data_IF_171678264920
#
_entry.id   IF_171678264920
#
_cell.length_a   1.000
_cell.length_b   1.000
_cell.length_c   1.000
_cell.angle_alpha   90.00
_cell.angle_beta   90.00
_cell.angle_gamma   90.00
#
_symmetry.space_group_name_H-M   'P 1'
#
loop_
_entity.id
_entity.type
_entity.pdbx_description
1 polymer ?
#
# COMPACT_ATOMS: atom_id res chain seq x y z
N UNK A 1 11.58 3.44 -18.41
CA UNK A 1 12.40 3.45 -17.10
C UNK A 1 11.11 3.35 -16.15
N UNK A 2 10.54 4.95 -16.19
CA UNK A 2 9.21 5.45 -15.68
C UNK A 2 8.26 4.17 -15.58
N UNK A 3 8.01 3.71 -16.43
CA UNK A 3 6.72 3.27 -16.73
C UNK A 3 7.14 2.02 -16.62
N UNK A 4 8.04 1.13 -16.18
CA UNK A 4 8.44 -0.41 -15.35
C UNK A 4 8.71 -0.24 -14.23
N UNK A 5 8.54 1.18 -13.54
CA UNK A 5 8.35 1.20 -12.22
C UNK A 5 7.18 1.15 -11.73
N UNK A 6 5.77 1.51 -12.20
CA UNK A 6 4.77 1.98 -12.47
C UNK A 6 4.11 0.69 -12.61
N UNK A 7 4.88 -0.52 -13.21
CA UNK A 7 3.57 -1.57 -13.37
C UNK A 7 4.78 -2.75 -12.30
N UNK A 8 5.87 -2.22 -12.54
CA UNK A 8 6.19 -2.91 -10.96
C UNK A 8 5.82 -2.97 -9.74
N UNK A 9 5.50 -1.58 -9.27
CA UNK A 9 4.49 -1.21 -8.39
C UNK A 9 3.47 -2.06 -7.93
N UNK A 10 2.75 -1.93 -9.40
CA UNK A 10 1.11 -2.65 -9.86
C UNK A 10 1.02 -4.31 -9.81
N UNK A 11 2.55 -4.60 -9.85
CA UNK A 11 2.36 -6.15 -9.68
C UNK A 11 2.50 -6.52 -8.33
N UNK A 12 3.58 -5.64 -7.62
CA UNK A 12 3.82 -6.09 -6.10
C UNK A 12 2.89 -5.60 -5.10
N UNK A 13 1.89 -5.13 -5.87
CA UNK A 13 0.65 -4.90 -4.68
C UNK A 13 -0.03 -6.19 -5.10
N UNK A 14 -0.48 -7.37 -5.68
CA UNK A 14 -0.99 -8.17 -5.86
C UNK A 14 0.11 -9.18 -4.75
N UNK A 15 1.30 -9.08 -4.62
CA UNK A 15 2.28 -9.96 -4.03
C UNK A 15 1.82 -9.78 -2.70
N UNK A 16 1.99 -8.47 -2.03
CA UNK A 16 1.34 -8.08 -0.84
C UNK A 16 -0.13 -8.58 -0.47
N UNK A 17 -0.77 -8.13 -0.94
CA UNK A 17 -2.21 -8.16 -1.06
C UNK A 17 -2.37 -10.32 -0.37
N UNK A 18 -1.54 -11.06 -1.77
CA UNK A 18 -1.22 -12.71 -1.73
C UNK A 18 -1.24 -12.95 -0.16
N UNK A 19 0.19 -11.92 0.21
CA UNK A 19 1.61 -12.37 1.25
C UNK A 19 0.68 -11.80 2.66
N UNK A 20 -0.48 -11.03 2.58
CA UNK A 20 -1.69 -10.04 3.86
C UNK A 20 -2.29 -11.12 3.76
N UNK A 21 -3.44 -11.67 3.35
CA UNK A 21 -4.20 -12.69 3.32
C UNK A 21 -4.04 -14.05 3.86
N UNK A 22 -2.94 -14.65 3.48
CA UNK A 22 -1.68 -15.93 4.16
C UNK A 22 -1.81 -15.37 5.68
N UNK A 23 -0.89 -14.02 5.87
CA UNK A 23 -0.26 -13.79 7.14
C UNK A 23 -1.93 -13.67 7.89
N UNK A 24 -2.95 -12.84 7.72
CA UNK A 24 -4.04 -13.16 8.38
C UNK A 24 -4.75 -14.88 8.91
N UNK A 25 -4.47 -15.57 7.86
CA UNK A 25 -5.22 -17.23 8.00
C UNK A 25 -4.44 -17.52 9.24
N UNK A 26 -3.11 -17.69 8.95
CA UNK A 26 -2.06 -18.31 9.79
C UNK A 26 -2.07 -17.82 11.04
N UNK A 27 -2.12 -16.18 11.02
CA UNK A 27 -2.52 -15.49 12.42
C UNK A 27 -3.73 -16.18 12.87
N UNK A 28 -4.96 -16.27 12.47
CA UNK A 28 -6.36 -17.15 13.06
C UNK A 28 -6.19 -18.24 12.76
N UNK A 29 -5.42 -19.04 12.65
CA UNK A 29 -5.29 -20.51 13.10
C UNK A 29 -3.93 -20.72 13.85
N UNK A 30 -3.34 -19.89 14.13
CA UNK A 30 -2.04 -19.91 14.84
C UNK A 30 -1.02 -20.85 14.51
N UNK A 31 -0.95 -20.58 12.91
CA UNK A 31 0.58 -21.48 12.59
C UNK A 31 1.54 -20.69 12.64
N UNK A 32 2.87 -21.68 12.88
CA UNK A 32 3.88 -21.03 13.23
C UNK A 32 4.74 -20.12 11.99
N UNK A 33 4.05 -20.82 10.65
CA UNK A 33 4.89 -20.47 9.28
C UNK A 33 4.71 -18.96 9.21
N UNK A 34 3.70 -18.25 10.24
CA UNK A 34 3.60 -16.63 10.13
C UNK A 34 4.85 -16.22 10.32
N UNK A 35 5.92 -16.38 11.05
CA UNK A 35 7.11 -16.05 11.58
C UNK A 35 7.76 -16.18 10.67
N UNK A 36 8.05 -16.32 9.22
CA UNK A 36 8.57 -16.21 7.90
C UNK A 36 7.71 -15.63 7.03
N UNK A 37 6.32 -16.32 6.78
CA UNK A 37 5.57 -15.67 5.89
C UNK A 37 5.59 -13.74 6.37
N UNK A 38 5.27 -13.73 7.45
CA UNK A 38 5.69 -11.88 7.92
C UNK A 38 6.88 -11.36 7.67
N UNK A 39 7.74 -11.86 7.29
CA UNK A 39 9.18 -11.40 7.04
C UNK A 39 8.73 -11.10 5.77
N UNK A 40 8.59 -11.93 4.62
CA UNK A 40 8.65 -11.64 3.63
C UNK A 40 7.39 -10.64 2.65
N UNK A 41 6.28 -10.40 4.01
CA UNK A 41 5.19 -9.26 3.54
C UNK A 41 6.12 -8.23 4.29
N UNK A 42 6.71 -8.37 4.87
CA UNK A 42 7.48 -6.94 5.75
C UNK A 42 8.17 -6.45 4.65
N UNK A 43 9.10 -6.84 3.83
CA UNK A 43 10.15 -6.95 2.74
C UNK A 43 9.62 -6.47 1.75
N UNK A 44 8.79 -7.24 1.21
CA UNK A 44 8.23 -6.51 0.05
C UNK A 44 6.99 -5.47 0.24
N UNK A 45 6.33 -4.84 1.56
CA UNK A 45 5.81 -3.30 1.77
C UNK A 45 7.02 -2.40 1.56
N UNK A 46 8.20 -2.67 2.40
CA UNK A 46 9.02 -1.52 2.50
C UNK A 46 10.08 -1.01 0.64
N UNK A 47 9.67 -2.56 0.42
CA UNK A 47 10.37 -2.35 -1.50
C UNK A 47 8.91 -1.28 -1.96
N UNK A 48 7.39 -1.87 -1.90
CA UNK A 48 6.89 -0.89 -2.13
C UNK A 48 6.39 0.37 -1.62
N UNK A 49 7.07 1.06 -0.51
CA UNK A 49 7.28 1.95 0.08
C UNK A 49 8.34 2.67 -0.89
N UNK A 50 9.43 2.67 -1.21
CA UNK A 50 10.64 2.80 -1.62
C UNK A 50 10.23 2.83 -3.24
N UNK A 51 9.82 2.32 -3.81
CA UNK A 51 8.74 2.73 -5.68
C UNK A 51 7.82 3.34 -5.35
N UNK A 52 7.20 3.45 -4.24
CA UNK A 52 5.66 4.66 -4.39
C UNK A 52 6.57 6.27 -4.40
N UNK A 53 6.97 6.16 -3.18
CA UNK A 53 7.45 7.46 -2.61
C UNK A 53 9.03 7.97 -3.88
N UNK A 54 9.27 7.18 -5.09
CA UNK A 54 10.01 7.69 -5.78
C UNK A 54 9.09 7.94 -6.91
N UNK A 55 8.04 7.06 -7.27
CA UNK A 55 7.10 8.12 -8.00
C UNK A 55 6.10 9.37 -7.42
N UNK A 56 5.89 9.58 -6.08
CA UNK A 56 5.40 10.30 -5.70
C UNK A 56 6.02 11.60 -6.14
N UNK A 57 7.43 11.41 -6.03
CA UNK A 57 8.16 12.89 -5.98
C UNK A 57 8.81 12.83 -7.27
N UNK A 58 8.92 12.16 -8.71
CA UNK A 58 8.92 12.23 -9.77
C UNK A 58 8.15 12.10 -10.65
N UNK A 59 7.16 11.73 -10.74
CA UNK A 59 5.77 11.59 -11.37
C UNK A 59 5.52 12.93 -11.68
N UNK A 60 5.70 13.69 -12.94
CA UNK A 60 4.91 14.94 -13.50
C UNK A 60 3.41 14.81 -13.61
N UNK A 61 2.70 13.72 -13.80
CA UNK A 61 1.12 13.30 -13.87
C UNK A 61 0.40 13.27 -12.21
N UNK A 62 0.93 12.95 -11.45
CA UNK A 62 0.93 12.79 -9.89
C UNK A 62 1.34 13.11 -9.06
N UNK A 63 1.00 13.63 -7.93
CA UNK A 63 1.92 12.98 -6.41
C UNK A 63 2.28 14.51 -6.14
N UNK A 64 3.64 14.77 -5.75
CA UNK A 64 3.74 15.77 -5.28
C UNK A 64 3.94 17.25 -6.30
N UNK A 65 4.19 16.99 -7.48
CA UNK A 65 4.30 18.00 -8.25
C UNK A 65 3.03 18.33 -8.73
N UNK A 66 2.01 17.74 -8.62
CA UNK A 66 0.44 18.30 -8.43
C UNK A 66 0.13 19.48 -7.80
N UNK A 67 0.98 19.94 -6.63
CA UNK A 67 0.66 20.89 -5.39
C UNK A 67 1.23 22.04 -6.11
N UNK A 68 2.53 21.79 -6.26
CA UNK A 68 2.78 23.36 -7.61
C UNK A 68 2.03 23.78 -8.41
N UNK A 69 1.76 22.32 -9.41
CA UNK A 69 0.47 22.64 -10.98
C UNK A 69 -0.55 23.09 -10.58
N UNK A 70 -1.35 22.87 -9.43
CA UNK A 70 -2.52 23.89 -9.00
C UNK A 70 -2.44 25.00 -8.26
N UNK A 71 -1.28 25.23 -8.11
CA UNK A 71 -1.04 27.11 -7.45
C UNK A 71 -1.31 26.94 -5.80
N UNK A 72 -0.81 25.27 -5.34
CA UNK A 72 -1.04 25.05 -3.91
C UNK A 72 -1.70 24.12 -3.14
N UNK A 73 -1.33 24.01 -1.77
CA UNK A 73 -1.96 22.37 -1.47
C UNK A 73 -3.16 22.98 -0.67
N UNK A 74 -4.05 23.97 -0.69
CA UNK A 74 -5.45 24.40 -0.63
C UNK A 74 -5.96 24.25 -1.70
N UNK A 75 -5.46 24.24 -3.00
CA UNK A 75 -6.07 23.71 -4.15
C UNK A 75 -6.43 22.56 -4.12
N UNK A 76 -5.26 21.56 -3.82
CA UNK A 76 -5.42 20.19 -3.74
C UNK A 76 -6.34 19.55 -3.46
N UNK A 77 -6.78 20.35 -1.78
CA UNK A 77 -7.58 19.84 -1.16
C UNK A 77 -9.15 19.91 -1.97
N UNK A 78 -9.56 20.58 -2.80
CA UNK A 78 -10.75 21.06 -3.58
C UNK A 78 -10.79 20.22 -4.86
N UNK A 79 -9.86 19.65 -5.44
CA UNK A 79 -10.08 18.56 -6.29
C UNK A 79 -9.77 17.27 -5.58
N UNK A 80 -10.48 16.49 -6.07
CA UNK A 80 -10.77 15.16 -5.55
C UNK A 80 -10.05 14.31 -5.91
N UNK A 81 -9.51 14.41 -7.10
CA UNK A 81 -8.10 13.19 -7.71
C UNK A 81 -6.89 13.93 -7.34
N UNK A 82 -6.69 15.41 -7.38
CA UNK A 82 -5.02 16.00 -6.79
C UNK A 82 -5.19 15.16 -5.02
N UNK A 83 -6.27 15.52 -4.56
CA UNK A 83 -6.37 15.22 -2.98
C UNK A 83 -5.73 13.42 -2.44
N UNK A 84 -6.90 12.76 -3.48
CA UNK A 84 -6.40 11.40 -3.18
C UNK A 84 -4.89 10.95 -3.91
N UNK A 85 -4.66 11.77 -5.12
CA UNK A 85 -3.01 11.13 -5.40
C UNK A 85 -1.46 11.64 -3.97
N UNK A 86 -1.88 13.07 -3.93
CA UNK A 86 -1.08 13.95 -2.89
C UNK A 86 -1.21 13.58 -1.38
N UNK A 87 -2.45 12.96 -1.14
CA UNK A 87 -2.64 12.81 0.25
C UNK A 87 -3.10 11.86 0.90
N UNK A 88 -4.69 11.40 0.21
CA UNK A 88 -4.84 10.10 0.89
C UNK A 88 -4.32 8.80 0.42
N UNK A 89 -3.98 8.44 -0.72
CA UNK A 89 -3.10 7.02 -1.04
C UNK A 89 -2.02 6.80 -0.41
N UNK A 90 -0.94 7.59 -0.44
CA UNK A 90 0.32 7.76 0.08
C UNK A 90 0.25 7.63 1.76
N UNK A 91 -0.53 8.68 2.55
CA UNK A 91 -1.03 8.59 4.26
C UNK A 91 -1.47 7.32 4.24
N UNK A 92 -2.69 6.79 3.90
CA UNK A 92 -3.31 5.75 4.16
C UNK A 92 -2.32 4.11 3.52
N UNK A 93 -1.41 4.27 3.16
CA UNK A 93 -0.76 3.16 2.67
C UNK A 93 0.57 3.28 3.51
N UNK A 94 1.32 4.28 4.05
CA UNK A 94 2.12 4.50 5.16
C UNK A 94 1.29 4.18 6.40
N UNK A 95 0.31 4.35 6.49
CA UNK A 95 -0.13 3.95 8.03
C UNK A 95 -0.39 2.64 7.85
N UNK A 96 -0.90 1.65 6.85
CA UNK A 96 -0.80 0.49 6.71
C UNK A 96 0.48 -0.25 6.42
N UNK A 97 1.47 0.12 6.13
CA UNK A 97 3.11 -0.22 6.34
C UNK A 97 3.23 -0.58 7.64
N UNK A 98 3.07 0.90 8.07
CA UNK A 98 3.51 0.95 9.59
C UNK A 98 2.75 0.28 10.73
N UNK A 99 1.21 -0.53 10.33
CA UNK A 99 0.91 -1.45 10.60
C UNK A 99 1.54 -3.25 10.87
N UNK A 100 1.78 -3.56 9.48
CA UNK A 100 2.30 -4.41 9.06
C UNK A 100 3.95 -4.71 9.50
N UNK A 101 4.72 -3.79 9.84
CA UNK A 101 5.92 -3.57 10.75
C UNK A 101 5.36 -3.48 12.03
N UNK A 102 4.63 -3.10 12.26
CA UNK A 102 4.21 -3.65 13.99
C UNK A 102 3.93 -5.08 14.10
N UNK A 103 3.54 -5.48 13.54
CA UNK A 103 2.34 -6.75 13.13
C UNK A 103 3.23 -7.85 13.14
N UNK A 104 4.50 -7.22 12.29
CA UNK A 104 5.77 -8.48 11.95
C UNK A 104 5.97 -8.84 13.44
N UNK A 105 6.78 -7.80 14.03
CA UNK A 105 6.93 -7.72 15.49
C UNK A 105 6.38 -9.00 16.50
N UNK A 106 4.90 -8.40 15.89
CA UNK A 106 4.44 -9.80 17.25
C UNK A 106 4.04 -10.70 16.47
N UNK A 107 4.18 -10.90 14.86
CA UNK A 107 4.66 -12.68 14.79
C UNK A 107 5.69 -13.31 14.56
N UNK A 108 6.50 -13.18 14.66
CA UNK A 108 7.76 -12.95 14.44
C UNK A 108 7.74 -13.85 16.38
N UNK A 109 7.10 -13.18 17.06
CA UNK A 109 6.95 -13.71 18.79
C UNK A 109 5.37 -14.86 19.05
N UNK A 110 5.22 -14.97 18.18
CA UNK A 110 4.08 -15.83 17.63
C UNK A 110 2.91 -15.00 18.74
N UNK A 111 2.47 -14.13 18.54
CA UNK A 111 1.50 -13.24 19.55
C UNK A 111 0.57 -13.15 18.36
N UNK A 112 -0.35 -14.14 17.83
CA UNK A 112 -1.56 -14.19 16.81
C UNK A 112 -2.41 -13.57 16.78
N UNK A 113 -3.06 -13.23 18.03
CA UNK A 113 -3.98 -12.29 17.74
C UNK A 113 -3.71 -10.88 17.74
N UNK A 114 -2.69 -10.56 18.34
CA UNK A 114 -2.31 -8.83 18.37
C UNK A 114 -1.92 -9.05 16.53
N UNK A 115 -1.01 -10.02 16.10
CA UNK A 115 -0.70 -9.79 14.73
C UNK A 115 -2.09 -9.59 13.78
N UNK A 116 -3.10 -10.28 14.30
CA UNK A 116 -4.13 -10.67 12.85
C UNK A 116 -5.09 -9.35 13.16
N UNK A 117 -4.89 -8.59 14.18
CA UNK A 117 -5.87 -7.39 14.26
C UNK A 117 -5.22 -5.82 13.36
N UNK A 118 -3.99 -6.61 13.61
CA UNK A 118 -2.91 -5.11 12.70
C UNK A 118 -2.96 -5.83 11.46
N UNK A 119 -3.45 -7.16 10.94
CA UNK A 119 -3.12 -7.24 9.67
C UNK A 119 -4.70 -7.36 8.90
N UNK A 120 -5.82 -6.93 10.01
CA UNK A 120 -7.16 -6.80 9.76
C UNK A 120 -7.53 -5.41 9.35
N UNK A 121 -6.87 -4.52 10.03
CA UNK A 121 -6.97 -3.16 9.90
C UNK A 121 -5.76 -2.89 8.82
N UNK A 122 -4.85 -3.44 8.70
CA UNK A 122 -3.99 -2.50 7.15
C UNK A 122 -4.61 -3.53 5.66
N UNK A 123 -5.46 -4.82 5.75
CA UNK A 123 -5.96 -4.86 4.87
C UNK A 123 -6.97 -3.96 4.48
N UNK A 124 -8.01 -3.67 5.77
CA UNK A 124 -9.09 -2.94 4.98
C UNK A 124 -8.26 -1.50 4.63
N UNK A 125 -7.02 -0.94 5.31
CA UNK A 125 -7.02 0.17 4.53
C UNK A 125 -6.05 0.20 3.48
N UNK A 126 -5.43 -1.46 3.10
CA UNK A 126 -4.86 -1.01 1.80
C UNK A 126 -6.11 -0.72 0.61
N UNK A 127 -7.12 -2.12 1.04
CA UNK A 127 -8.45 -2.16 -0.16
C UNK A 127 -8.98 -0.45 -0.09
N UNK A 128 -9.02 -0.12 0.62
CA UNK A 128 -9.90 1.16 0.89
C UNK A 128 -9.03 1.91 0.13
N UNK A 129 -7.37 2.03 -0.02
CA UNK A 129 -6.79 3.32 -0.72
C UNK A 129 -6.37 2.81 -2.33
N UNK A 130 -6.56 1.51 -2.42
CA UNK A 130 -6.39 0.99 -3.83
C UNK A 130 -6.87 2.00 -4.86
N UNK A 131 -6.53 2.19 -5.65
CA UNK A 131 -7.26 2.56 -7.26
C UNK A 131 -7.67 1.59 -7.96
N UNK A 132 -8.90 1.08 -7.52
CA UNK A 132 -9.45 0.18 -8.21
C UNK A 132 -9.74 0.38 -9.73
N UNK A 133 -9.79 -0.72 -10.26
CA UNK A 133 -10.27 -0.23 -11.80
C UNK A 133 -11.91 0.13 -11.96
N UNK A 134 -13.38 -0.03 -11.04
CA UNK A 134 -14.16 0.38 -10.94
C UNK A 134 -14.23 1.30 -9.78
N UNK A 135 -13.41 2.20 -9.57
CA UNK A 135 -13.39 3.37 -8.63
C UNK A 135 -13.38 4.92 -9.94
N UNK A 136 -14.22 5.02 -10.29
CA UNK A 136 -13.92 6.49 -10.99
C UNK A 136 -13.32 7.78 -10.53
N UNK A 137 -12.75 8.31 -11.47
CA UNK A 137 -12.03 9.40 -11.79
C UNK A 137 -10.40 8.90 -11.52
N UNK A 138 -10.42 7.93 -10.25
CA UNK A 138 -8.29 7.26 -10.12
C UNK A 138 -8.34 6.17 -10.69
N UNK A 139 -9.52 5.33 -11.12
CA UNK A 139 -9.38 3.66 -11.66
C UNK A 139 -7.55 3.63 -12.31
N UNK A 140 -7.10 2.02 -12.31
CA UNK A 140 -6.49 2.06 -12.55
C UNK A 140 -6.37 0.90 -12.71
N UNK A 141 -5.84 0.01 -14.32
CA UNK A 141 -6.01 -1.15 -14.00
C UNK A 141 -5.53 -2.38 -13.56
N UNK A 142 -6.04 -3.38 -13.39
CA UNK A 142 -6.14 -4.58 -12.41
C UNK A 142 -4.59 -5.55 -12.58
N UNK A 143 -4.00 -5.50 -13.89
CA UNK A 143 -2.92 -6.12 -14.08
C UNK A 143 -1.89 -4.72 -15.08
N UNK A 144 -0.14 -4.72 -15.02
CA UNK A 144 0.27 -4.09 -15.64
C UNK A 144 -0.06 -4.12 -17.53
N UNK A 145 0.15 -3.17 -17.82
CA UNK A 145 -0.25 -3.35 -19.15
C UNK A 145 -0.94 -3.71 -19.99
N UNK A 146 -2.44 -2.83 -18.73
CA UNK A 146 -3.26 -3.55 -19.51
C UNK A 146 -3.83 -1.86 -19.76
#
# INVERSE_FOLDING_TARGET
>A
MYNGLVHLHSALRWVILILLIVSLIQAFTKNEKLAKTSLWLLISSHIMLLLGLFQYFNSEAVGFHMIERLGGFGNVMKDSFARFWVVEHISVMVIAIILITMARGRAKRLKFSAAAWMYVIALVLILAAVPWPFREGIARPWFPGM
#
